data_IF_125628817639
#
_entry.id   IF_125628817639
#
_cell.length_a   1.000
_cell.length_b   1.000
_cell.length_c   1.000
_cell.angle_alpha   90.00
_cell.angle_beta   90.00
_cell.angle_gamma   90.00
#
_symmetry.space_group_name_H-M   'P 1'
#
loop_
_entity.id
_entity.type
_entity.pdbx_description
1 polymer ?
#
# COMPACT_ATOMS: atom_id res chain seq x y z
N UNK A 1 7.22 -8.31 -12.58
CA UNK A 1 7.25 -7.00 -11.67
C UNK A 1 6.37 -7.18 -10.85
N UNK A 2 6.44 -6.90 -9.30
CA UNK A 2 5.11 -7.04 -8.68
C UNK A 2 3.72 -6.03 -9.08
N UNK A 3 2.72 -6.73 -8.86
CA UNK A 3 1.06 -5.60 -9.06
C UNK A 3 1.58 -4.66 -8.16
N UNK A 4 1.04 -3.82 -8.65
CA UNK A 4 0.50 -2.36 -8.29
C UNK A 4 -0.22 -2.99 -6.94
N UNK A 5 -1.36 -3.49 -7.07
CA UNK A 5 -1.91 -4.11 -5.92
C UNK A 5 -1.64 -4.95 -4.92
N UNK A 6 -0.89 -5.63 -5.11
CA UNK A 6 -0.12 -6.43 -3.98
C UNK A 6 1.54 -5.39 -3.36
N UNK A 7 1.88 -4.52 -4.00
CA UNK A 7 2.28 -3.36 -3.28
C UNK A 7 1.58 -2.88 -2.65
N UNK A 8 0.18 -1.96 -3.05
CA UNK A 8 -0.53 -1.30 -2.05
C UNK A 8 -0.94 -1.66 -0.61
N UNK A 9 -1.01 -3.23 -0.88
CA UNK A 9 -1.39 -4.30 0.45
C UNK A 9 -0.28 -4.58 0.84
N UNK A 10 0.57 -3.93 1.00
CA UNK A 10 1.91 -4.42 2.29
C UNK A 10 1.86 -3.04 2.63
N UNK A 11 1.31 -1.21 1.58
CA UNK A 11 1.72 -0.26 2.44
C UNK A 11 0.41 0.60 3.09
N UNK A 12 -0.39 0.09 2.76
CA UNK A 12 -1.76 0.29 3.09
C UNK A 12 -2.69 -0.38 4.01
N UNK A 13 -3.36 -0.14 4.65
CA UNK A 13 -4.54 -1.25 5.58
C UNK A 13 -5.63 -0.23 4.60
N UNK A 14 -6.27 -1.75 4.13
CA UNK A 14 -7.53 -1.12 2.81
C UNK A 14 -8.59 -0.93 4.19
N UNK A 15 -9.96 -0.39 4.36
CA UNK A 15 -10.62 0.49 4.78
C UNK A 15 -12.14 0.45 3.97
N UNK A 16 -13.37 0.30 4.38
CA UNK A 16 -14.42 0.94 3.60
C UNK A 16 -14.34 1.44 2.46
N UNK A 17 -15.55 1.34 1.58
CA UNK A 17 -15.50 2.45 0.70
C UNK A 17 -14.51 3.06 -0.60
N UNK A 18 -13.22 2.04 -0.42
CA UNK A 18 -12.15 2.17 -1.26
C UNK A 18 -11.49 3.36 -0.70
N UNK A 19 -11.23 3.28 0.55
CA UNK A 19 -10.41 4.10 1.45
C UNK A 19 -9.22 3.10 1.89
N UNK A 20 -8.05 3.80 1.76
CA UNK A 20 -6.59 3.44 2.55
C UNK A 20 -5.83 3.79 3.15
N UNK A 21 -5.22 3.56 4.03
CA UNK A 21 -5.00 4.63 5.59
C UNK A 21 -3.17 3.61 5.23
N UNK A 22 -2.31 4.93 4.53
CA UNK A 22 -1.04 4.52 4.83
C UNK A 22 -0.56 4.14 6.09
N UNK A 23 0.66 2.91 6.30
CA UNK A 23 0.59 2.46 7.18
C UNK A 23 1.87 3.72 8.48
N UNK A 24 2.47 4.11 7.28
CA UNK A 24 4.11 4.84 7.95
C UNK A 24 3.30 6.65 8.31
N UNK A 25 2.56 7.10 7.82
CA UNK A 25 1.78 8.77 8.14
C UNK A 25 0.56 8.61 8.59
N UNK A 26 -0.49 7.43 8.46
CA UNK A 26 -1.79 7.26 8.51
C UNK A 26 -2.91 8.38 8.12
N UNK A 27 -2.02 8.78 6.89
CA UNK A 27 -3.00 9.42 6.13
C UNK A 27 -3.89 8.54 5.17
N UNK A 28 -4.88 9.07 5.02
CA UNK A 28 -6.05 8.09 4.36
C UNK A 28 -6.09 9.18 2.78
N UNK A 29 -6.47 7.85 2.03
CA UNK A 29 -6.39 8.21 0.83
C UNK A 29 -7.62 7.39 -0.15
N UNK A 30 -8.39 7.58 -0.81
CA UNK A 30 -9.49 7.24 -1.31
C UNK A 30 -8.49 7.12 -2.75
N UNK A 31 -9.04 5.47 -3.40
CA UNK A 31 -8.80 5.00 -5.03
C UNK A 31 -9.46 5.77 -5.38
N UNK A 32 -8.87 6.27 -6.64
CA UNK A 32 -9.48 7.42 -7.64
C UNK A 32 -10.73 6.11 -8.55
N UNK A 33 -11.79 6.08 -9.08
CA UNK A 33 -11.97 5.68 -10.17
C UNK A 33 -11.60 5.13 -11.21
N UNK A 34 -11.56 4.10 -11.58
CA UNK A 34 -10.72 4.00 -13.47
C UNK A 34 -8.83 3.75 -12.90
N UNK A 35 -8.65 4.71 -12.06
CA UNK A 35 -7.32 4.64 -11.74
C UNK A 35 -6.61 2.92 -11.52
N UNK A 36 -7.26 1.98 -11.13
CA UNK A 36 -7.34 0.85 -10.16
C UNK A 36 -6.16 1.43 -9.05
N UNK A 37 -4.80 1.11 -8.98
CA UNK A 37 -3.93 1.46 -7.72
C UNK A 37 -3.26 2.48 -8.16
N UNK A 38 -3.36 3.20 -9.40
CA UNK A 38 -2.01 4.41 -9.36
C UNK A 38 -1.56 5.17 -8.87
N UNK A 39 -3.06 5.73 -8.65
CA UNK A 39 -3.06 6.64 -7.61
C UNK A 39 -2.80 6.52 -5.81
N UNK A 40 -2.48 5.25 -5.79
CA UNK A 40 -1.70 5.04 -4.70
C UNK A 40 -0.07 4.40 -4.42
N UNK A 41 0.10 3.87 -6.09
CA UNK A 41 1.57 3.78 -5.70
C UNK A 41 2.13 4.99 -6.14
N UNK A 42 1.58 6.22 -6.61
CA UNK A 42 2.02 7.62 -6.99
C UNK A 42 2.15 8.20 -5.50
N UNK A 43 1.30 8.13 -4.54
CA UNK A 43 1.80 8.14 -3.22
C UNK A 43 3.03 7.98 -2.93
N UNK A 44 2.95 6.34 -2.64
CA UNK A 44 4.05 5.77 -2.38
C UNK A 44 5.39 6.07 -3.37
N UNK A 45 4.96 6.19 -4.41
CA UNK A 45 6.57 7.15 -5.39
C UNK A 45 7.13 8.99 -4.34
N UNK A 46 5.84 9.54 -4.31
CA UNK A 46 6.44 10.79 -3.31
C UNK A 46 6.72 11.06 -2.33
N UNK A 47 6.13 9.75 -1.24
CA UNK A 47 6.28 9.83 0.15
C UNK A 47 6.98 8.60 0.70
N UNK A 48 7.68 7.66 -0.09
CA UNK A 48 8.54 6.41 -0.14
C UNK A 48 9.10 6.03 -1.13
N UNK A 49 10.04 7.17 -1.67
CA UNK A 49 10.99 6.75 -2.93
C UNK A 49 11.56 5.20 -3.31
N UNK A 50 11.86 4.46 -1.84
CA UNK A 50 12.20 2.68 -2.22
C UNK A 50 11.43 1.88 -1.46
N UNK A 51 9.76 2.49 -1.83
CA UNK A 51 8.95 1.18 -1.64
C UNK A 51 9.19 0.26 -2.62
N UNK A 52 9.39 -0.27 -3.78
CA UNK A 52 9.97 -1.31 -4.81
C UNK A 52 10.79 -2.26 -3.95
N UNK A 53 11.97 -1.64 -3.03
CA UNK A 53 13.17 -2.44 -2.91
C UNK A 53 12.22 -2.85 -1.26
N UNK A 54 11.73 -2.28 -0.33
CA UNK A 54 10.83 -2.18 0.80
C UNK A 54 10.04 -3.34 0.62
N UNK A 55 9.16 -3.43 -0.59
CA UNK A 55 8.38 -4.35 -0.47
C UNK A 55 8.99 -5.99 -0.57
N UNK A 56 9.98 -5.76 -1.63
CA UNK A 56 11.05 -6.75 -1.80
C UNK A 56 12.02 -7.81 -0.87
N UNK A 57 12.03 -6.54 0.25
CA UNK A 57 12.40 -7.02 1.86
C UNK A 57 11.84 -8.45 1.97
N UNK A 58 12.66 -9.16 2.84
CA UNK A 58 11.85 -10.33 3.45
C UNK A 58 11.22 -10.01 4.61
N UNK A 59 11.41 -8.93 5.30
CA UNK A 59 11.01 -8.63 6.62
C UNK A 59 10.06 -7.36 6.69
N UNK A 60 9.60 -6.74 5.24
CA UNK A 60 8.70 -5.81 5.28
C UNK A 60 6.89 -6.83 5.34
N UNK A 61 6.85 -7.53 4.71
CA UNK A 61 5.87 -8.72 4.34
C UNK A 61 5.46 -9.20 5.58
N UNK A 62 6.63 -10.07 6.62
CA UNK A 62 6.30 -10.51 7.91
C UNK A 62 5.45 -9.98 8.40
N UNK A 63 5.89 -8.47 9.05
CA UNK A 63 5.39 -7.60 9.99
C UNK A 63 4.12 -7.14 9.59
N UNK A 64 2.87 -7.15 8.50
CA UNK A 64 2.00 -6.74 8.15
C UNK A 64 0.91 -7.44 7.82
N UNK A 65 1.27 -9.21 7.47
CA UNK A 65 0.71 -9.77 7.06
C UNK A 65 -0.70 -10.34 8.36
N UNK A 66 -0.03 -10.32 9.60
CA UNK A 66 -0.08 -11.10 11.07
C UNK A 66 -1.87 -9.79 10.94
N UNK A 67 -2.38 -9.22 10.36
CA UNK A 67 -3.11 -8.30 10.86
C UNK A 67 -4.20 -8.18 9.85
N UNK A 68 -4.12 -8.99 8.71
CA UNK A 68 -5.06 -9.34 8.10
C UNK A 68 -6.59 -10.61 7.67
N UNK A 69 -6.31 -11.31 8.89
CA UNK A 69 -7.03 -12.59 8.89
C UNK A 69 -7.67 -12.48 10.54
N UNK A 70 -8.88 -11.60 10.35
CA UNK A 70 -9.91 -11.81 11.74
C UNK A 70 -10.52 -10.55 11.48
#
# INVERSE_FOLDING_TARGET
MPKNADICCAFFAALPDHYFKYNYCSKLRRQLSSSGYGNLVGHLRDKHPNYEADYLTPASWLATCTRLAS
#
